data_IF_150012164244
#
_entry.id   IF_150012164244
#
_cell.length_a   1.000
_cell.length_b   1.000
_cell.length_c   1.000
_cell.angle_alpha   90.00
_cell.angle_beta   90.00
_cell.angle_gamma   90.00
#
_symmetry.space_group_name_H-M   'P 1'
#
loop_
_entity.id
_entity.type
_entity.pdbx_description
1 polymer ?
#
# COMPACT_ATOMS: atom_id res chain seq x y z
N UNK A 1 -3.86 -15.10 -9.27
CA UNK A 1 -3.70 -13.73 -9.31
C UNK A 1 -5.10 -12.96 -9.40
N UNK A 2 -6.05 -13.33 -9.95
CA UNK A 2 -7.52 -12.43 -9.88
C UNK A 2 -8.37 -12.69 -8.98
N UNK A 3 -7.93 -13.97 -7.86
CA UNK A 3 -8.25 -13.97 -6.39
C UNK A 3 -8.08 -13.09 -5.39
N UNK A 4 -7.10 -12.59 -5.15
CA UNK A 4 -6.90 -12.00 -4.23
C UNK A 4 -7.39 -9.54 -4.64
N UNK A 5 -7.71 -9.80 -6.17
CA UNK A 5 -8.03 -8.35 -7.09
C UNK A 5 -9.25 -9.00 -6.29
N UNK A 6 -10.09 -9.60 -6.97
CA UNK A 6 -11.79 -9.69 -6.37
C UNK A 6 -12.18 -9.37 -5.45
N UNK A 7 -11.47 -10.36 -4.50
CA UNK A 7 -11.60 -10.35 -2.48
C UNK A 7 -11.17 -8.84 -2.12
N UNK A 8 -10.50 -7.79 -2.69
CA UNK A 8 -10.08 -6.82 -1.92
C UNK A 8 -11.48 -5.46 -2.74
N UNK A 9 -11.64 -5.74 -3.42
CA UNK A 9 -13.01 -5.40 -4.03
C UNK A 9 -14.12 -5.28 -3.35
N UNK A 10 -14.64 -5.37 -2.13
CA UNK A 10 -15.44 -5.89 -1.30
C UNK A 10 -16.27 -4.62 -1.21
N UNK A 11 -17.72 -4.97 -1.07
CA UNK A 11 -19.04 -3.97 -0.89
C UNK A 11 -19.05 -3.63 0.31
N UNK A 12 -18.64 -3.88 1.14
CA UNK A 12 -18.70 -3.49 2.28
C UNK A 12 -17.51 -4.01 3.80
N UNK A 13 -17.40 -2.82 4.37
CA UNK A 13 -16.40 -2.78 5.49
C UNK A 13 -16.80 -4.11 6.84
N UNK A 14 -16.67 -5.22 6.22
CA UNK A 14 -17.46 -6.54 7.32
C UNK A 14 -15.76 -7.31 7.73
N UNK A 15 -15.54 -7.96 9.08
CA UNK A 15 -14.72 -8.86 9.70
C UNK A 15 -13.86 -9.63 8.54
N UNK A 16 -14.74 -10.37 7.91
CA UNK A 16 -14.98 -11.92 7.23
C UNK A 16 -14.26 -11.18 6.13
N UNK A 17 -14.52 -10.15 5.54
CA UNK A 17 -13.95 -9.84 3.93
C UNK A 17 -12.73 -9.03 4.42
N UNK A 18 -12.24 -8.65 5.42
CA UNK A 18 -11.03 -7.78 5.68
C UNK A 18 -9.74 -8.46 6.20
N UNK A 19 -10.19 -9.23 7.55
CA UNK A 19 -9.04 -9.83 7.95
C UNK A 19 -8.50 -10.71 7.13
N UNK A 20 -9.23 -11.25 6.58
CA UNK A 20 -8.37 -12.68 5.51
C UNK A 20 -6.86 -11.91 4.82
N UNK A 21 -7.27 -10.61 4.35
CA UNK A 21 -6.31 -9.41 3.80
C UNK A 21 -5.36 -8.90 4.44
N UNK A 22 -5.31 -9.17 5.97
CA UNK A 22 -4.60 -8.07 6.71
C UNK A 22 -3.43 -9.27 7.44
N UNK A 23 -2.22 -9.31 6.77
CA UNK A 23 -0.79 -10.04 6.92
C UNK A 23 -0.21 -9.33 8.14
N UNK A 24 -0.97 -9.46 9.29
CA UNK A 24 -0.27 -8.69 10.49
C UNK A 24 0.96 -8.92 10.82
N UNK A 25 1.19 -10.65 10.41
CA UNK A 25 2.62 -10.79 10.63
C UNK A 25 3.56 -10.76 10.05
N UNK A 26 3.46 -10.28 8.92
CA UNK A 26 4.91 -9.80 7.75
C UNK A 26 4.14 -8.62 7.75
N UNK A 27 3.98 -7.92 8.20
CA UNK A 27 3.69 -6.44 8.37
C UNK A 27 5.42 -5.79 8.23
N UNK A 28 5.45 -4.77 8.12
CA UNK A 28 6.82 -4.00 8.48
C UNK A 28 7.17 -3.47 9.20
N UNK A 29 7.77 -3.91 10.13
CA UNK A 29 8.02 -3.68 11.71
C UNK A 29 8.21 -2.15 11.90
N UNK A 30 7.85 -1.67 13.20
CA UNK A 30 8.35 -0.15 13.40
C UNK A 30 9.46 0.07 13.72
N UNK A 31 9.85 1.40 13.31
CA UNK A 31 11.30 1.99 13.71
C UNK A 31 12.34 1.07 12.76
N UNK A 32 12.01 0.62 11.69
CA UNK A 32 12.55 -0.44 10.39
C UNK A 32 12.46 0.36 9.02
N UNK A 33 13.30 0.23 8.36
CA UNK A 33 13.47 1.05 7.29
C UNK A 33 12.32 0.82 6.53
N UNK A 34 11.29 1.31 5.90
CA UNK A 34 10.00 0.54 5.49
C UNK A 34 10.68 0.19 4.15
N UNK A 35 9.91 -0.81 3.25
CA UNK A 35 10.05 -1.26 2.17
C UNK A 35 9.95 -0.16 0.97
N UNK A 36 11.15 -0.79 -0.02
CA UNK A 36 10.67 0.37 -1.61
C UNK A 36 9.79 -0.66 -2.35
N UNK A 37 9.09 0.35 -3.37
CA UNK A 37 8.90 0.06 -4.05
C UNK A 37 8.30 0.81 -5.13
N UNK A 38 7.63 0.37 -6.54
CA UNK A 38 7.37 1.39 -7.39
C UNK A 38 5.93 2.16 -7.45
N UNK A 39 6.01 3.25 -8.05
CA UNK A 39 4.82 4.01 -7.92
C UNK A 39 4.74 4.79 -8.47
N UNK A 40 3.36 5.37 -9.74
CA UNK A 40 3.23 6.15 -10.82
C UNK A 40 2.61 7.44 -10.56
N UNK A 41 3.21 8.38 -10.90
CA UNK A 41 2.86 9.66 -11.04
C UNK A 41 1.47 9.81 -11.70
N UNK A 42 0.51 11.07 -11.35
CA UNK A 42 -0.77 11.27 -12.29
C UNK A 42 -0.40 11.57 -13.63
N UNK A 43 0.78 11.64 -14.39
CA UNK A 43 1.58 11.45 -15.63
C UNK A 43 1.77 10.58 -15.98
N UNK A 44 1.90 9.05 -15.45
CA UNK A 44 2.21 7.94 -15.97
C UNK A 44 3.58 7.26 -15.60
N UNK A 45 3.94 8.23 -15.50
CA UNK A 45 5.81 8.36 -14.99
C UNK A 45 6.22 7.74 -14.20
N UNK A 46 7.30 6.82 -14.21
CA UNK A 46 6.99 6.05 -12.98
C UNK A 46 8.49 6.45 -11.99
N UNK A 47 8.34 5.66 -10.28
CA UNK A 47 8.66 6.71 -9.07
C UNK A 47 8.76 5.52 -8.43
N UNK A 48 9.43 5.88 -7.59
CA UNK A 48 9.70 4.49 -6.25
C UNK A 48 9.15 5.80 -4.88
N UNK A 49 9.02 5.04 -3.57
CA UNK A 49 9.05 5.10 -2.56
C UNK A 49 10.33 5.95 -2.20
N UNK A 50 11.47 5.43 -2.09
CA UNK A 50 12.73 5.89 -1.49
C UNK A 50 12.97 7.24 -2.66
N UNK A 51 12.43 7.25 -3.90
CA UNK A 51 12.92 8.77 -4.93
C UNK A 51 12.29 9.64 -4.18
N UNK A 52 11.35 9.35 -3.92
CA UNK A 52 10.18 10.36 -3.01
C UNK A 52 10.74 10.57 -1.20
N UNK A 53 10.98 10.35 -0.75
CA UNK A 53 11.46 10.24 0.47
C UNK A 53 12.38 10.80 0.71
N UNK A 54 13.18 10.78 0.12
CA UNK A 54 14.65 11.08 -0.22
C UNK A 54 15.37 12.65 -0.15
N UNK A 55 13.73 13.07 -1.06
CA UNK A 55 13.51 14.91 -0.39
C UNK A 55 12.96 15.47 0.12
N UNK A 56 12.47 14.67 1.40
CA UNK A 56 11.66 14.87 2.20
C UNK A 56 12.53 14.45 3.38
N UNK A 57 12.21 15.39 4.52
CA UNK A 57 12.56 15.55 5.92
C UNK A 57 11.66 14.18 6.94
N UNK A 58 10.30 14.21 6.34
CA UNK A 58 9.15 13.29 6.98
C UNK A 58 8.44 12.81 5.77
N UNK A 59 8.27 11.62 5.28
CA UNK A 59 6.84 11.28 4.28
C UNK A 59 5.74 10.50 5.28
N UNK A 60 5.00 11.01 5.10
CA UNK A 60 3.20 10.13 5.20
C UNK A 60 2.66 9.64 4.56
N UNK A 61 2.64 8.33 4.25
CA UNK A 61 1.66 7.47 3.24
C UNK A 61 0.99 7.25 3.29
N UNK A 62 -0.56 7.62 2.72
CA UNK A 62 -2.09 6.99 2.40
C UNK A 62 -2.18 6.24 1.58
N UNK A 63 -3.01 4.92 1.58
CA UNK A 63 -3.18 3.90 0.79
C UNK A 63 -4.89 4.43 0.45
N UNK A 64 -5.17 4.29 -0.36
CA UNK A 64 -6.39 4.46 -0.62
C UNK A 64 -6.72 3.92 -2.17
N UNK A 65 -8.29 3.63 -2.39
CA UNK A 65 -8.92 3.32 -3.65
C UNK A 65 -9.50 4.23 -4.51
N UNK A 66 -9.62 4.49 -5.83
CA UNK A 66 -10.50 5.62 -6.53
C UNK A 66 -11.68 4.40 -7.08
N UNK A 67 -12.17 4.23 -6.67
CA UNK A 67 -14.02 3.44 -7.30
C UNK A 67 -14.00 4.57 -8.53
#
# INVERSE_FOLDING_TARGET
MDDIITRYNYDEFTREKVFPLLDFDNSPPLGEKAPDFPLWRLDGTETSLSAIWSQHLYTIVEFGSFT
#
